data_IF_210973331988
#
_entry.id   IF_210973331988
#
_cell.length_a   1.000
_cell.length_b   1.000
_cell.length_c   1.000
_cell.angle_alpha   90.00
_cell.angle_beta   90.00
_cell.angle_gamma   90.00
#
_symmetry.space_group_name_H-M   'P 1'
#
loop_
_entity.id
_entity.type
_entity.pdbx_description
1 polymer ?
#
# COMPACT_ATOMS: atom_id res chain seq x y z
N UNK A 1 9.30 -15.60 -50.99
CA UNK A 1 8.27 -15.68 -49.23
C UNK A 1 9.39 -15.25 -48.42
N UNK A 2 10.28 -14.04 -47.98
CA UNK A 2 10.98 -14.06 -47.45
C UNK A 2 10.63 -14.20 -45.82
N UNK A 3 11.34 -15.18 -45.21
CA UNK A 3 10.51 -15.42 -43.80
C UNK A 3 11.62 -14.27 -42.51
N UNK A 4 10.62 -12.97 -42.71
CA UNK A 4 11.15 -11.72 -41.85
C UNK A 4 11.13 -12.69 -39.99
N UNK A 5 12.37 -12.94 -39.71
CA UNK A 5 13.53 -13.56 -38.73
C UNK A 5 12.83 -12.53 -38.00
N UNK A 6 12.31 -13.44 -36.72
CA UNK A 6 11.34 -13.02 -35.48
C UNK A 6 12.63 -12.78 -34.72
N UNK A 7 13.09 -11.51 -34.50
CA UNK A 7 13.81 -11.40 -33.26
C UNK A 7 13.62 -11.66 -32.17
N UNK A 8 15.18 -12.69 -31.71
CA UNK A 8 14.99 -13.18 -30.00
C UNK A 8 14.70 -12.20 -29.41
N UNK A 9 13.48 -12.98 -28.76
CA UNK A 9 12.96 -11.91 -27.63
C UNK A 9 13.85 -11.77 -26.28
N UNK A 10 14.57 -10.86 -26.15
CA UNK A 10 15.32 -10.20 -24.96
C UNK A 10 15.17 -11.47 -23.25
N UNK A 11 15.82 -12.01 -22.91
CA UNK A 11 15.47 -12.71 -21.96
C UNK A 11 15.78 -12.44 -20.61
N UNK A 12 14.83 -12.47 -19.90
CA UNK A 12 14.61 -11.77 -18.28
C UNK A 12 14.63 -13.00 -16.82
N UNK A 13 15.19 -12.73 -16.27
CA UNK A 13 15.33 -13.46 -14.87
C UNK A 13 14.83 -13.02 -13.97
N UNK A 14 13.80 -13.19 -13.02
CA UNK A 14 12.87 -12.74 -11.82
C UNK A 14 13.32 -13.49 -10.61
N UNK A 15 13.86 -13.00 -9.70
CA UNK A 15 14.09 -13.67 -8.34
C UNK A 15 12.93 -13.24 -7.46
N UNK A 16 12.57 -14.44 -6.69
CA UNK A 16 11.31 -13.75 -6.55
C UNK A 16 9.79 -13.83 -6.97
N UNK A 17 9.30 -14.76 -6.64
CA UNK A 17 7.51 -14.98 -6.86
C UNK A 17 6.60 -14.82 -6.07
N UNK A 18 7.26 -13.59 -5.15
CA UNK A 18 6.21 -12.71 -4.49
C UNK A 18 5.40 -11.09 -5.48
N UNK A 19 4.52 -10.56 -4.68
CA UNK A 19 3.75 -9.55 -5.68
C UNK A 19 4.46 -8.27 -6.39
N UNK A 20 6.10 -8.37 -5.80
CA UNK A 20 6.65 -7.52 -6.83
C UNK A 20 7.33 -7.82 -7.56
N UNK A 21 7.58 -9.16 -7.34
CA UNK A 21 8.30 -10.15 -8.71
C UNK A 21 7.29 -10.37 -9.48
N UNK A 22 6.22 -11.02 -9.28
CA UNK A 22 5.02 -11.12 -10.18
C UNK A 22 4.44 -10.32 -11.12
N UNK A 23 4.49 -8.74 -10.36
CA UNK A 23 4.04 -7.62 -11.09
C UNK A 23 5.10 -7.47 -12.28
N UNK A 24 6.74 -6.94 -11.76
CA UNK A 24 7.70 -6.76 -12.51
C UNK A 24 7.87 -7.75 -13.78
N UNK A 25 7.55 -9.49 -13.67
CA UNK A 25 7.31 -10.00 -14.36
C UNK A 25 6.61 -9.77 -15.32
N UNK A 26 5.24 -9.96 -15.37
CA UNK A 26 4.35 -9.64 -15.97
C UNK A 26 4.05 -7.98 -16.69
N UNK A 27 4.20 -7.25 -16.18
CA UNK A 27 5.06 -6.19 -16.89
C UNK A 27 5.67 -6.31 -18.31
N UNK A 28 6.98 -6.90 -17.79
CA UNK A 28 7.92 -6.97 -18.51
C UNK A 28 8.05 -8.29 -19.79
N UNK A 29 6.79 -9.07 -19.11
CA UNK A 29 6.60 -10.29 -20.01
C UNK A 29 5.19 -9.80 -21.24
N UNK A 30 4.60 -8.17 -21.07
CA UNK A 30 3.62 -7.31 -21.64
C UNK A 30 4.47 -6.70 -22.63
N UNK A 31 5.91 -6.24 -21.96
CA UNK A 31 6.27 -5.67 -22.67
C UNK A 31 7.47 -6.75 -23.98
N UNK A 32 7.11 -7.73 -24.07
CA UNK A 32 7.66 -8.95 -24.96
C UNK A 32 8.92 -9.20 -24.55
N UNK A 33 9.30 -9.32 -23.32
CA UNK A 33 10.58 -9.94 -23.11
C UNK A 33 10.05 -10.95 -22.59
N UNK A 34 11.41 -12.17 -23.24
CA UNK A 34 10.80 -13.78 -22.42
C UNK A 34 11.71 -13.65 -20.80
N UNK A 35 10.32 -13.82 -20.16
CA UNK A 35 10.80 -13.65 -18.62
C UNK A 35 10.55 -15.02 -18.49
N UNK A 36 10.89 -15.42 -16.94
CA UNK A 36 11.35 -16.38 -16.25
C UNK A 36 11.51 -15.82 -14.80
N UNK A 37 10.32 -16.70 -14.24
CA UNK A 37 10.25 -16.17 -12.18
C UNK A 37 10.84 -17.36 -11.73
N UNK A 38 11.84 -17.23 -10.93
CA UNK A 38 12.68 -18.05 -9.44
C UNK A 38 12.01 -17.75 -8.26
N UNK A 39 11.51 -18.67 -7.52
CA UNK A 39 11.42 -18.72 -6.32
C UNK A 39 12.26 -19.80 -5.45
N UNK A 40 12.25 -19.77 -4.40
CA UNK A 40 12.43 -20.71 -3.01
C UNK A 40 11.27 -21.56 -2.56
N UNK A 41 10.45 -20.88 -2.95
CA UNK A 41 8.59 -21.52 -2.53
C UNK A 41 8.34 -22.64 -3.31
N UNK A 42 7.55 -23.48 -3.12
CA UNK A 42 6.38 -24.30 -3.73
C UNK A 42 5.69 -23.68 -4.47
N UNK A 43 4.86 -22.39 -3.69
CA UNK A 43 3.88 -22.02 -3.86
C UNK A 43 3.90 -20.23 -4.09
N UNK A 44 3.50 -19.41 -5.21
CA UNK A 44 3.92 -18.29 -5.68
C UNK A 44 3.12 -17.34 -4.65
N UNK A 45 3.48 -16.21 -4.75
CA UNK A 45 2.48 -14.87 -3.63
C UNK A 45 3.43 -14.34 -2.71
N UNK A 46 4.43 -15.03 -2.28
CA UNK A 46 5.20 -14.98 -0.94
C UNK A 46 4.32 -14.82 0.29
N UNK A 47 4.31 -13.60 1.05
CA UNK A 47 3.63 -12.95 1.75
C UNK A 47 1.78 -13.15 1.99
N UNK A 48 1.33 -12.87 0.22
CA UNK A 48 0.57 -12.55 -0.01
C UNK A 48 0.20 -14.43 -0.57
N UNK A 49 0.71 -15.22 -0.67
CA UNK A 49 0.29 -16.82 -0.72
C UNK A 49 -0.39 -17.49 0.42
N UNK A 50 -0.92 -18.38 -0.40
CA UNK A 50 -1.76 -19.36 0.88
C UNK A 50 -0.99 -21.03 1.12
N UNK A 51 -1.63 -21.28 2.50
CA UNK A 51 -0.92 -23.03 2.37
C UNK A 51 -1.95 -23.87 3.16
N UNK A 52 -2.08 -24.94 2.69
CA UNK A 52 -3.47 -26.19 2.96
C UNK A 52 -2.52 -27.19 3.83
N UNK A 53 -3.40 -26.92 5.32
CA UNK A 53 -3.42 -28.02 6.59
C UNK A 53 -4.17 -28.73 6.76
N UNK A 54 -4.82 -29.85 6.95
CA UNK A 54 -5.88 -30.66 7.40
C UNK A 54 -6.81 -30.15 6.83
N UNK A 55 -7.03 -30.22 5.55
CA UNK A 55 -8.24 -30.17 4.67
C UNK A 55 -9.03 -28.21 4.94
N UNK A 56 -7.66 -27.30 5.69
CA UNK A 56 -8.38 -25.99 6.19
C UNK A 56 -7.02 -24.80 4.76
N UNK A 57 -7.51 -24.12 4.60
CA UNK A 57 -6.87 -23.13 3.86
C UNK A 57 -6.51 -21.83 4.31
N UNK A 58 -5.01 -21.77 5.02
CA UNK A 58 -4.68 -20.27 5.30
C UNK A 58 -3.75 -19.67 5.07
N UNK A 59 -4.06 -17.91 4.85
CA UNK A 59 -2.88 -17.12 4.69
C UNK A 59 -1.64 -17.13 5.34
N UNK A 60 -0.85 -16.76 4.32
CA UNK A 60 0.37 -16.82 4.99
C UNK A 60 0.93 -16.06 5.74
N UNK A 61 0.69 -14.38 4.85
CA UNK A 61 0.24 -13.17 5.99
C UNK A 61 -0.47 -12.06 5.47
N UNK A 62 -0.52 -11.51 4.48
CA UNK A 62 -1.12 -10.74 4.26
C UNK A 62 -2.85 -11.33 3.83
N UNK A 63 -3.99 -11.03 4.66
CA UNK A 63 -5.24 -11.55 4.67
C UNK A 63 -6.24 -10.18 4.82
N UNK A 64 -5.54 -8.98 3.96
CA UNK A 64 -6.16 -8.00 3.80
C UNK A 64 -5.35 -7.47 2.32
N UNK A 65 -6.60 -7.32 1.21
CA UNK A 65 -6.03 -6.62 -0.20
C UNK A 65 -6.60 -5.43 -0.39
N UNK A 66 -5.76 -4.05 -0.28
CA UNK A 66 -5.94 -3.02 -0.83
C UNK A 66 -5.83 -2.47 -2.34
N UNK A 67 -6.28 -1.64 -2.53
CA UNK A 67 -5.86 -1.07 -4.16
C UNK A 67 -6.33 -1.79 -5.91
N UNK A 68 -7.38 -2.75 -5.16
CA UNK A 68 -8.41 -2.91 -6.26
C UNK A 68 -9.29 -1.79 -6.39
N UNK A 69 -9.87 -0.45 -5.57
CA UNK A 69 -10.76 0.18 -6.45
C UNK A 69 -10.39 0.57 -7.36
N UNK A 70 -11.07 1.68 -7.83
CA UNK A 70 -10.83 2.24 -9.04
C UNK A 70 -9.97 3.49 -9.05
N UNK A 71 -8.87 3.08 -9.71
CA UNK A 71 -7.82 4.42 -9.57
C UNK A 71 -6.58 3.39 -8.52
N UNK A 72 -6.87 2.36 -8.23
CA UNK A 72 -6.08 2.10 -7.27
C UNK A 72 -4.78 1.22 -7.71
N UNK A 73 -3.78 0.62 -6.83
CA UNK A 73 -2.83 -0.05 -7.66
C UNK A 73 -2.81 -1.52 -8.27
N UNK A 74 -3.07 -2.09 -7.93
CA UNK A 74 -3.71 -3.02 -8.57
C UNK A 74 -4.81 -3.17 -10.11
N UNK A 75 -5.35 -1.68 -9.76
CA UNK A 75 -6.75 -1.99 -10.90
C UNK A 75 -5.99 -1.37 -11.87
N UNK A 76 -5.12 -0.30 -12.07
CA UNK A 76 -3.99 0.20 -12.85
C UNK A 76 -3.16 -0.75 -13.80
N UNK A 77 -2.56 -1.73 -12.42
CA UNK A 77 -1.52 -2.43 -13.01
C UNK A 77 -2.25 -4.19 -14.03
N UNK A 78 -3.76 -4.24 -13.39
CA UNK A 78 -4.71 -5.16 -14.03
C UNK A 78 -5.26 -4.12 -15.67
N UNK A 79 -5.49 -2.96 -15.59
CA UNK A 79 -5.61 -2.71 -16.77
C UNK A 79 -4.45 -2.10 -17.81
N UNK A 80 -3.12 -2.23 -17.16
CA UNK A 80 -1.93 -2.03 -18.18
C UNK A 80 -1.75 -3.31 -18.57
N UNK A 81 -1.85 -4.34 -17.93
CA UNK A 81 -1.64 -5.53 -18.45
C UNK A 81 -3.00 -5.89 -19.65
N UNK A 82 -4.32 -5.71 -19.44
CA UNK A 82 -5.24 -6.01 -20.61
C UNK A 82 -6.01 -7.24 -19.92
N UNK A 83 -5.91 -7.25 -18.17
CA UNK A 83 -6.40 -8.92 -17.98
C UNK A 83 -7.92 -8.05 -16.82
N UNK A 84 -8.39 -8.88 -16.20
CA UNK A 84 -9.57 -8.66 -15.16
C UNK A 84 -9.25 -8.71 -14.15
N UNK A 85 -9.92 -7.74 -13.56
CA UNK A 85 -9.50 -8.07 -11.86
C UNK A 85 -10.11 -8.96 -11.09
N UNK A 86 -9.46 -9.85 -10.66
CA UNK A 86 -10.26 -11.19 -9.59
C UNK A 86 -11.60 -9.99 -8.94
N UNK A 87 -12.77 -10.89 -8.85
CA UNK A 87 -14.27 -10.67 -8.20
C UNK A 87 -13.73 -10.39 -7.01
N UNK A 88 -13.99 -9.06 -6.21
CA UNK A 88 -13.61 -8.89 -4.95
C UNK A 88 -15.02 -8.51 -4.44
N UNK A 89 -15.26 -8.81 -3.22
CA UNK A 89 -16.27 -7.69 -2.62
C UNK A 89 -15.73 -7.16 -1.35
N UNK A 90 -15.75 -5.70 -1.29
CA UNK A 90 -15.65 -4.61 -0.19
C UNK A 90 -16.25 -5.11 1.05
N UNK A 91 -14.70 -5.23 2.29
CA UNK A 91 -15.28 -5.35 3.68
C UNK A 91 -16.12 -3.66 4.37
N UNK A 92 -17.06 -3.92 5.18
CA UNK A 92 -17.77 -2.64 5.43
C UNK A 92 -18.02 -2.81 7.15
N UNK A 93 -17.87 -2.92 8.41
CA UNK A 93 -16.33 -1.70 8.40
C UNK A 93 -15.17 -2.26 7.68
N UNK A 94 -14.18 -1.38 7.37
CA UNK A 94 -13.06 -2.12 6.81
C UNK A 94 -11.63 -2.91 7.54
N UNK A 95 -12.06 -2.44 8.93
CA UNK A 95 -12.02 -3.59 10.33
C UNK A 95 -12.57 -3.10 11.20
N UNK A 96 -12.50 -3.80 12.44
CA UNK A 96 -12.60 -3.58 13.82
C UNK A 96 -11.98 -4.09 14.64
N UNK A 97 -11.78 -2.32 15.34
CA UNK A 97 -10.44 -2.96 16.33
C UNK A 97 -11.10 -3.50 17.77
N UNK A 98 -10.76 -4.62 18.53
CA UNK A 98 -10.49 -4.47 20.15
C UNK A 98 -9.91 -3.59 20.76
N UNK A 99 -9.76 -2.75 21.61
CA UNK A 99 -9.00 -2.63 22.70
C UNK A 99 -8.74 -3.43 23.87
N UNK A 100 -7.72 -3.62 24.38
CA UNK A 100 -7.95 -4.41 25.88
C UNK A 100 -8.87 -3.86 26.45
N UNK A 101 -9.51 -4.97 26.99
CA UNK A 101 -10.95 -5.16 28.31
C UNK A 101 -12.25 -4.14 27.90
N UNK A 102 -12.35 -3.84 26.65
CA UNK A 102 -13.34 -3.69 25.72
C UNK A 102 -13.95 -4.55 24.99
N UNK A 103 -15.57 -4.77 25.12
CA UNK A 103 -15.98 -5.39 24.57
C UNK A 103 -16.32 -5.14 23.19
N UNK A 104 -16.92 -3.91 23.04
CA UNK A 104 -17.67 -2.97 21.66
C UNK A 104 -16.13 -3.34 20.97
N UNK A 105 -16.17 -3.35 19.57
CA UNK A 105 -15.13 -2.91 18.58
C UNK A 105 -15.04 -1.28 18.30
N UNK A 106 -13.99 -0.89 17.80
CA UNK A 106 -14.25 0.47 17.24
C UNK A 106 -14.26 0.00 15.65
N UNK A 107 -15.01 0.47 14.82
CA UNK A 107 -15.42 0.21 13.63
C UNK A 107 -14.69 1.15 12.45
N UNK A 108 -13.49 0.81 11.52
CA UNK A 108 -13.11 1.64 11.06
C UNK A 108 -13.67 1.53 9.53
N UNK A 109 -14.90 2.74 9.58
CA UNK A 109 -15.81 2.37 8.29
C UNK A 109 -15.30 3.11 7.43
N UNK A 110 -15.76 2.34 6.08
CA UNK A 110 -15.19 2.68 4.50
C UNK A 110 -15.46 4.33 4.20
N UNK A 111 -16.82 4.52 4.47
CA UNK A 111 -17.78 5.87 4.19
C UNK A 111 -16.98 6.97 4.86
N UNK A 112 -16.23 7.86 4.63
CA UNK A 112 -15.62 9.16 5.52
C UNK A 112 -16.28 9.90 6.12
N UNK A 113 -17.87 10.33 6.20
CA UNK A 113 -18.76 10.62 7.40
C UNK A 113 -18.80 9.95 8.15
N UNK A 114 -19.11 8.20 8.05
CA UNK A 114 -19.23 7.39 9.19
C UNK A 114 -17.98 7.08 10.16
N UNK A 115 -16.95 7.36 9.20
CA UNK A 115 -15.26 7.17 9.92
C UNK A 115 -15.05 8.51 10.78
N UNK A 116 -16.03 9.61 10.39
CA UNK A 116 -15.73 11.11 10.85
C UNK A 116 -16.32 11.09 12.06
N UNK A 117 -17.98 10.21 12.22
CA UNK A 117 -18.53 10.20 13.26
C UNK A 117 -18.42 9.39 14.20
N UNK A 118 -17.46 7.92 14.07
CA UNK A 118 -16.80 7.31 14.94
C UNK A 118 -15.55 7.62 15.46
N UNK A 119 -14.66 8.26 14.92
CA UNK A 119 -13.50 8.94 15.53
C UNK A 119 -14.09 10.18 16.44
N UNK A 120 -14.92 10.65 16.36
CA UNK A 120 -15.52 11.51 17.33
C UNK A 120 -15.91 11.08 18.35
N UNK A 121 -17.05 10.17 18.45
CA UNK A 121 -17.35 9.41 19.41
C UNK A 121 -16.74 8.48 19.82
N UNK A 122 -15.97 7.62 19.39
CA UNK A 122 -14.26 6.96 20.45
C UNK A 122 -13.34 7.83 20.81
N UNK A 123 -13.34 9.38 20.33
CA UNK A 123 -11.95 9.78 20.97
C UNK A 123 -12.50 11.55 20.63
N UNK A 124 -12.95 12.28 21.28
CA UNK A 124 -13.78 13.25 21.56
C UNK A 124 -12.72 14.27 21.60
N UNK A 125 -12.60 15.57 20.83
CA UNK A 125 -12.10 16.49 20.40
C UNK A 125 -10.45 15.94 19.67
N UNK A 126 -10.56 14.80 18.80
CA UNK A 126 -9.53 14.39 18.04
C UNK A 126 -9.52 15.06 16.93
N UNK A 127 -10.32 15.33 16.28
CA UNK A 127 -10.64 15.70 14.93
C UNK A 127 -9.44 16.79 14.24
N UNK A 128 -9.16 17.55 14.73
CA UNK A 128 -7.80 18.42 14.37
C UNK A 128 -6.52 17.87 13.77
N UNK A 129 -6.24 16.55 15.06
CA UNK A 129 -5.31 15.60 14.95
C UNK A 129 -5.53 14.91 13.63
N UNK A 130 -6.98 14.46 13.43
CA UNK A 130 -6.56 13.49 12.56
C UNK A 130 -7.32 14.10 10.85
N UNK A 131 -7.68 15.76 10.76
CA UNK A 131 -7.69 16.49 10.00
C UNK A 131 -5.94 16.92 9.52
N UNK A 132 -5.41 16.85 10.57
CA UNK A 132 -3.64 17.20 9.81
C UNK A 132 -3.09 15.49 9.62
N UNK A 133 -3.38 14.60 9.96
CA UNK A 133 -3.05 13.34 9.50
C UNK A 133 -3.61 12.89 8.05
N UNK A 134 -4.80 13.29 7.83
CA UNK A 134 -5.65 13.11 6.13
C UNK A 134 -4.18 13.84 5.59
N UNK A 135 -4.22 15.14 5.81
CA UNK A 135 -3.53 15.93 5.14
C UNK A 135 -1.83 15.43 4.81
N UNK A 136 -1.25 15.16 5.93
CA UNK A 136 0.12 14.67 5.48
C UNK A 136 -0.02 13.33 4.90
N UNK A 137 -0.91 12.43 4.93
CA UNK A 137 -1.02 11.21 4.24
C UNK A 137 -1.16 11.80 2.55
N UNK A 138 -2.07 12.68 2.83
CA UNK A 138 -2.52 13.24 0.93
C UNK A 138 -1.20 13.72 0.23
N UNK A 139 -0.28 14.33 1.08
CA UNK A 139 0.84 15.27 0.56
C UNK A 139 2.24 13.88 0.38
N UNK A 140 1.85 12.95 1.39
CA UNK A 140 3.06 11.60 1.25
C UNK A 140 2.79 11.23 -0.18
N UNK A 141 1.22 10.80 -0.22
CA UNK A 141 0.82 9.76 -1.49
C UNK A 141 1.05 10.38 -2.42
N UNK A 142 0.70 12.00 -2.45
CA UNK A 142 1.01 12.53 -3.90
C UNK A 142 2.61 12.77 -4.58
N UNK A 143 3.24 12.94 -3.39
CA UNK A 143 4.89 12.41 -3.49
C UNK A 143 5.08 11.04 -3.99
N UNK A 144 4.91 10.40 -3.68
CA UNK A 144 5.26 8.46 -3.81
C UNK A 144 4.44 8.49 -5.40
N UNK A 145 3.64 9.11 -6.10
CA UNK A 145 3.44 8.74 -7.01
C UNK A 145 3.46 9.45 -8.00
N UNK A 146 4.89 10.42 -7.94
CA UNK A 146 5.71 10.98 -8.65
C UNK A 146 7.31 9.93 -8.58
N UNK A 147 6.89 9.03 -8.72
CA UNK A 147 7.88 7.88 -8.45
C UNK A 147 9.59 8.44 -8.30
N UNK A 148 9.25 8.81 -6.32
CA UNK A 148 10.96 9.54 -5.90
C UNK A 148 12.15 7.91 -5.68
N UNK A 149 12.91 8.11 -6.03
CA UNK A 149 13.82 7.10 -5.29
C UNK A 149 14.42 7.62 -4.33
N UNK A 150 14.10 6.54 -3.26
CA UNK A 150 14.32 6.56 -1.71
C UNK A 150 15.38 5.11 -1.20
N UNK A 151 16.33 5.17 -0.71
CA UNK A 151 17.43 6.51 -0.69
C UNK A 151 18.07 6.88 -1.89
N UNK A 152 18.54 8.04 -2.71
CA UNK A 152 19.17 8.70 -3.73
C UNK A 152 20.49 7.73 -3.82
N UNK A 153 20.65 6.81 -4.80
CA UNK A 153 22.27 6.12 -4.71
C UNK A 153 23.18 7.13 -5.90
N UNK A 154 22.58 7.80 -6.75
CA UNK A 154 23.52 7.95 -7.84
C UNK A 154 23.06 9.59 -7.79
N UNK A 155 23.46 10.43 -9.21
CA UNK A 155 23.37 11.60 -9.20
C UNK A 155 22.06 11.95 -10.27
N UNK A 156 21.52 10.62 -10.87
CA UNK A 156 20.22 10.61 -11.39
C UNK A 156 19.10 10.64 -10.24
N UNK A 157 19.42 9.97 -9.33
CA UNK A 157 18.51 9.83 -8.33
C UNK A 157 17.90 10.70 -7.83
N UNK A 158 19.55 12.07 -7.69
CA UNK A 158 19.28 12.81 -6.89
C UNK A 158 18.76 14.21 -7.75
N UNK A 159 18.58 14.14 -9.37
CA UNK A 159 17.55 14.63 -9.81
C UNK A 159 16.29 14.39 -10.07
N UNK A 160 16.14 13.06 -10.00
CA UNK A 160 14.84 12.78 -10.27
C UNK A 160 13.94 13.03 -9.08
N UNK A 161 14.76 12.75 -7.90
CA UNK A 161 14.01 13.16 -6.07
C UNK A 161 13.63 14.69 -6.45
N UNK A 162 14.71 15.47 -6.75
CA UNK A 162 14.28 16.95 -7.48
C UNK A 162 13.07 17.09 -7.69
N UNK A 163 12.73 16.24 -9.29
CA UNK A 163 11.60 16.57 -9.85
C UNK A 163 10.50 16.15 -9.28
N UNK A 164 10.48 15.61 -8.31
CA UNK A 164 9.41 14.32 -7.34
C UNK A 164 8.93 16.13 -6.24
N UNK A 165 9.98 16.47 -5.58
CA UNK A 165 9.81 17.46 -4.91
C UNK A 165 9.12 18.89 -5.07
N UNK A 166 7.64 19.37 -4.87
CA UNK A 166 6.69 19.71 -4.98
C UNK A 166 6.70 20.76 -3.54
N UNK A 167 6.16 22.05 -3.36
CA UNK A 167 5.93 22.98 -2.68
C UNK A 167 5.62 22.20 -0.86
N UNK A 168 4.42 21.51 -1.87
CA UNK A 168 3.21 20.32 -0.89
C UNK A 168 4.19 19.28 -0.07
N UNK A 169 5.07 18.57 -0.81
CA UNK A 169 6.06 17.85 -0.65
C UNK A 169 6.97 18.37 0.91
N UNK A 170 7.85 19.78 0.57
CA UNK A 170 7.97 20.80 1.76
C UNK A 170 7.11 20.14 3.26
N UNK A 171 5.71 20.40 3.02
CA UNK A 171 5.23 20.37 4.13
C UNK A 171 5.15 19.31 5.06
N UNK A 172 5.94 18.40 4.35
CA UNK A 172 5.92 16.90 5.57
C UNK A 172 7.40 16.32 5.81
N UNK A 173 8.56 17.68 4.97
CA UNK A 173 9.71 16.86 5.97
C UNK A 173 9.81 17.22 7.58
N UNK A 174 9.34 18.21 8.08
CA UNK A 174 9.20 18.54 9.41
C UNK A 174 9.37 17.53 10.31
N UNK A 175 8.10 16.32 9.53
CA UNK A 175 7.43 15.00 10.22
C UNK A 175 7.97 14.45 9.87
N UNK A 176 8.97 13.97 8.91
CA UNK A 176 9.57 12.75 8.29
C UNK A 176 10.77 11.83 9.62
N UNK A 177 10.98 12.69 10.84
CA UNK A 177 11.41 11.94 11.65
C UNK A 177 10.80 12.34 13.25
N UNK A 178 9.31 12.29 12.95
CA UNK A 178 8.68 12.52 13.76
C UNK A 178 7.95 11.17 14.43
N UNK A 179 7.91 11.28 15.58
CA UNK A 179 6.60 9.94 15.89
C UNK A 179 5.39 10.52 15.75
N UNK A 180 4.22 9.46 15.64
CA UNK A 180 3.00 9.67 16.15
C UNK A 180 2.62 10.34 16.95
N UNK A 181 3.11 9.78 18.19
CA UNK A 181 3.49 10.22 19.52
C UNK A 181 3.97 11.36 20.20
N UNK A 182 5.05 12.15 19.03
CA UNK A 182 5.03 13.55 19.30
C UNK A 182 4.41 14.49 18.68
N UNK A 183 3.59 13.83 17.54
CA UNK A 183 2.58 14.41 17.31
C UNK A 183 1.23 15.02 18.02
N UNK A 184 0.93 13.32 18.49
CA UNK A 184 -0.04 13.53 19.51
C UNK A 184 -0.21 14.70 20.49
N UNK A 185 1.04 15.05 21.04
CA UNK A 185 1.63 15.93 22.06
C UNK A 185 1.29 17.45 21.78
N UNK A 186 1.76 17.64 20.15
CA UNK A 186 1.07 18.90 19.62
C UNK A 186 -0.32 19.01 19.74
N UNK A 187 -1.02 18.01 19.71
CA UNK A 187 -2.77 17.95 19.92
C UNK A 187 -3.41 18.46 21.28
N UNK A 188 -2.26 17.74 22.20
CA UNK A 188 -2.65 17.20 23.82
C UNK A 188 -3.35 16.47 23.63
N UNK A 189 -3.08 15.04 22.78
CA UNK A 189 -3.87 14.08 22.84
C UNK A 189 -2.88 13.00 23.38
N UNK A 190 -2.26 13.27 23.77
CA UNK A 190 -0.98 12.45 24.25
C UNK A 190 -1.41 11.14 25.45
N UNK A 191 -2.34 11.86 26.30
CA UNK A 191 -2.11 11.32 27.57
C UNK A 191 -3.60 10.40 27.25
N UNK A 192 -4.23 10.71 26.23
CA UNK A 192 -5.61 9.85 25.85
C UNK A 192 -4.87 8.78 25.30
N UNK A 193 -4.59 7.61 26.65
CA UNK A 193 -4.67 6.16 26.61
C UNK A 193 -5.02 5.53 25.53
N UNK A 194 -6.60 5.43 25.33
CA UNK A 194 -7.71 4.71 24.66
C UNK A 194 -7.08 5.10 22.84
N UNK A 195 -6.75 5.93 22.87
CA UNK A 195 -6.35 7.11 21.21
C UNK A 195 -5.33 6.10 21.05
N UNK A 196 -3.97 6.63 22.15
CA UNK A 196 -2.85 5.87 21.44
C UNK A 196 -2.57 4.25 21.43
N UNK A 197 -3.87 3.29 22.24
CA UNK A 197 -3.84 2.25 21.97
C UNK A 197 -4.44 1.49 20.44
N UNK A 198 -5.22 2.72 20.18
CA UNK A 198 -5.76 2.04 18.85
C UNK A 198 -4.69 2.18 17.51
N UNK A 199 -3.81 3.64 17.77
CA UNK A 199 -3.01 3.82 16.87
C UNK A 199 -2.15 3.38 16.95
#
# INVERSE_FOLDING_TARGET
RSQVASAAKQKVAVIGAGIGGLTAAALLAHRGYAVKVFDQAIVPGGCASTFKRRGFTFDVGATQVAGLEPGGIHSQIFKELGIELPPASECDPACAVFLPGETEPISVWRDPEQWKAERERQFPGSAPFWAFMKNLFDYSWRFQQRDPVLPPRSLWDIIQLGTAVRPDTLLTVPFTFSTVGEILRGYNLYENRRLRTFL
#
